data_IF_148992730188
#
_entry.id   IF_148992730188
#
_cell.length_a   1.000
_cell.length_b   1.000
_cell.length_c   1.000
_cell.angle_alpha   90.00
_cell.angle_beta   90.00
_cell.angle_gamma   90.00
#
_symmetry.space_group_name_H-M   'P 1'
#
loop_
_entity.id
_entity.type
_entity.pdbx_description
1 polymer ?
#
# COMPACT_ATOMS: atom_id res chain seq x y z
N UNK A 1 15.52 -20.80 3.73
CA UNK A 1 14.27 -20.21 2.79
C UNK A 1 13.08 -20.60 4.04
N UNK A 2 12.83 -19.28 4.29
CA UNK A 2 11.59 -18.89 5.85
C UNK A 2 10.49 -19.75 5.25
N UNK A 3 9.91 -20.38 5.84
CA UNK A 3 8.69 -21.00 6.04
C UNK A 3 7.99 -20.40 6.62
N UNK A 4 6.54 -19.93 6.01
CA UNK A 4 5.52 -19.29 7.02
C UNK A 4 4.09 -20.13 6.69
N UNK A 5 3.39 -20.32 7.55
CA UNK A 5 2.43 -21.13 7.48
C UNK A 5 0.99 -20.28 7.87
N UNK A 6 -0.06 -20.15 7.01
CA UNK A 6 -1.09 -19.34 7.22
C UNK A 6 -2.14 -20.03 7.14
N UNK A 7 -3.00 -19.56 8.07
CA UNK A 7 -4.81 -20.63 8.10
C UNK A 7 -5.54 -19.21 7.46
N UNK A 8 -5.89 -19.91 6.90
CA UNK A 8 -6.80 -19.25 5.28
C UNK A 8 -8.41 -19.06 5.46
N UNK A 9 -9.50 -18.35 5.82
CA UNK A 9 -10.94 -18.81 5.68
C UNK A 9 -11.33 -19.05 4.02
N UNK A 10 -12.37 -20.31 4.04
CA UNK A 10 -12.61 -20.69 3.24
C UNK A 10 -13.02 -20.13 1.87
N UNK A 11 -13.80 -18.73 2.23
CA UNK A 11 -14.52 -17.79 1.47
C UNK A 11 -13.19 -17.18 0.83
N UNK A 12 -12.10 -16.74 1.50
CA UNK A 12 -10.97 -16.37 1.31
C UNK A 12 -10.20 -17.04 -0.13
N UNK A 13 -10.36 -18.16 0.37
CA UNK A 13 -9.58 -19.08 -0.28
C UNK A 13 -9.77 -19.22 -1.56
N UNK A 14 -11.64 -19.16 -2.24
CA UNK A 14 -12.20 -18.98 -3.30
C UNK A 14 -12.15 -17.64 -3.92
N UNK A 15 -11.64 -16.32 -3.15
CA UNK A 15 -11.62 -15.30 -3.87
C UNK A 15 -10.06 -15.37 -4.57
N UNK A 16 -9.25 -15.92 -3.72
CA UNK A 16 -7.86 -16.00 -3.88
C UNK A 16 -7.57 -17.07 -5.25
N UNK A 17 -8.53 -18.31 -5.28
CA UNK A 17 -7.67 -19.45 -5.99
C UNK A 17 -8.37 -18.82 -7.77
N UNK A 18 -9.55 -18.27 -7.35
CA UNK A 18 -10.20 -17.14 -8.91
C UNK A 18 -9.18 -15.73 -9.49
N UNK A 19 -8.37 -15.60 -8.78
CA UNK A 19 -7.32 -14.42 -9.08
C UNK A 19 -6.14 -15.54 -9.25
N UNK A 20 -5.52 -16.04 -8.77
CA UNK A 20 -4.78 -17.31 -9.27
C UNK A 20 -4.73 -18.07 -10.72
N UNK A 21 -6.14 -18.14 -11.01
CA UNK A 21 -6.18 -18.49 -12.07
C UNK A 21 -6.42 -17.50 -13.55
N UNK A 22 -6.52 -16.66 -13.00
CA UNK A 22 -6.75 -15.33 -13.92
C UNK A 22 -5.55 -14.59 -13.88
N UNK A 23 -4.33 -14.86 -13.23
CA UNK A 23 -2.94 -14.77 -13.72
C UNK A 23 -2.01 -15.84 -14.06
N UNK A 24 -2.45 -17.01 -14.45
CA UNK A 24 -1.78 -18.83 -14.52
C UNK A 24 -0.54 -18.87 -13.87
N UNK A 25 -1.29 -18.30 -12.35
CA UNK A 25 -0.58 -18.85 -11.27
C UNK A 25 -1.22 -20.06 -10.61
N UNK A 26 -0.30 -20.64 -9.71
CA UNK A 26 -0.64 -21.50 -8.63
C UNK A 26 -1.25 -20.87 -7.29
N UNK A 27 -2.12 -21.00 -6.26
CA UNK A 27 -2.35 -20.38 -5.59
C UNK A 27 -1.23 -20.32 -4.20
N UNK A 28 -0.35 -20.64 -4.17
CA UNK A 28 0.86 -20.75 -3.42
C UNK A 28 1.46 -19.68 -4.08
N UNK A 29 2.18 -19.38 -4.90
CA UNK A 29 3.15 -18.27 -6.33
C UNK A 29 1.77 -17.27 -5.98
N UNK A 30 0.52 -17.35 -6.14
CA UNK A 30 -0.15 -15.68 -5.74
C UNK A 30 -0.29 -15.28 -4.60
N UNK A 31 -0.08 -16.04 -3.12
CA UNK A 31 -0.05 -15.45 -2.12
C UNK A 31 1.73 -14.69 -2.32
N UNK A 32 2.68 -15.64 -2.47
CA UNK A 32 3.90 -15.05 -2.39
C UNK A 32 3.98 -13.86 -3.25
N UNK A 33 3.60 -13.62 -4.60
CA UNK A 33 3.21 -12.25 -5.21
C UNK A 33 2.51 -11.37 -4.49
N UNK A 34 1.61 -11.61 -4.26
CA UNK A 34 1.13 -10.43 -2.74
C UNK A 34 1.85 -9.95 -1.73
N UNK A 35 2.52 -11.27 -1.13
CA UNK A 35 3.10 -10.81 -0.20
C UNK A 35 4.47 -10.17 -0.06
N UNK A 36 5.31 -10.51 -1.29
CA UNK A 36 6.06 -9.91 -2.38
C UNK A 36 5.92 -8.39 -2.25
N UNK A 37 4.76 -7.95 -3.01
CA UNK A 37 4.56 -6.63 -3.71
C UNK A 37 3.77 -5.70 -2.76
N UNK A 38 3.19 -6.21 -1.26
CA UNK A 38 2.79 -5.83 -0.54
C UNK A 38 4.32 -4.93 0.45
N UNK A 39 5.37 -5.92 0.44
CA UNK A 39 6.67 -5.75 1.41
C UNK A 39 7.34 -4.82 0.29
N UNK A 40 7.39 -4.77 -1.19
CA UNK A 40 8.03 -4.06 -1.51
C UNK A 40 7.17 -2.16 -1.53
N UNK A 41 6.04 -2.48 -1.85
CA UNK A 41 5.59 -1.31 -1.56
C UNK A 41 5.21 -0.56 -0.38
N UNK A 42 5.67 -1.41 0.57
CA UNK A 42 5.68 -0.94 2.27
C UNK A 42 6.94 -0.15 2.54
N UNK A 43 7.83 -0.79 1.88
CA UNK A 43 9.57 -0.56 1.90
C UNK A 43 9.54 1.12 0.85
N UNK A 44 8.89 0.82 -0.20
CA UNK A 44 9.28 2.26 -0.96
C UNK A 44 8.29 3.52 -0.11
N UNK A 45 7.24 3.31 0.81
CA UNK A 45 5.86 4.10 1.30
C UNK A 45 6.85 4.96 2.54
N UNK A 46 7.92 4.47 2.95
CA UNK A 46 9.13 5.25 3.94
C UNK A 46 9.85 6.21 2.83
N UNK A 47 9.49 6.40 1.71
CA UNK A 47 9.75 7.87 0.85
C UNK A 47 8.72 8.64 0.69
N UNK A 48 7.65 8.20 1.21
CA UNK A 48 6.61 9.10 1.58
C UNK A 48 7.06 10.17 2.75
N UNK A 49 8.09 9.84 3.16
CA UNK A 49 8.39 11.26 3.76
C UNK A 49 7.49 12.18 3.34
N UNK A 50 6.55 12.77 3.71
CA UNK A 50 6.21 14.63 3.85
C UNK A 50 7.92 15.38 3.43
N UNK A 51 8.11 15.96 2.78
CA UNK A 51 9.10 16.58 3.33
C UNK A 51 8.70 18.17 4.24
N UNK A 52 9.46 17.69 5.85
CA UNK A 52 8.75 18.89 6.67
C UNK A 52 9.63 19.99 6.03
N UNK A 53 8.73 20.80 5.53
CA UNK A 53 8.75 22.08 4.67
C UNK A 53 8.56 23.26 5.65
N UNK A 54 9.37 23.29 6.54
CA UNK A 54 9.13 24.76 7.73
C UNK A 54 9.26 25.73 6.84
N UNK A 55 9.85 25.95 5.25
CA UNK A 55 9.17 26.83 4.67
C UNK A 55 8.16 26.80 3.77
N UNK A 56 7.12 28.04 3.76
CA UNK A 56 6.16 28.10 3.24
C UNK A 56 6.33 28.50 1.47
N UNK A 57 7.30 29.03 1.15
CA UNK A 57 7.37 29.72 -0.22
C UNK A 57 8.26 28.31 -1.06
N UNK A 58 8.21 27.28 -0.25
CA UNK A 58 9.22 25.71 -1.21
C UNK A 58 7.65 25.26 -1.52
N UNK A 59 6.83 25.38 -0.78
CA UNK A 59 5.44 25.01 -1.31
C UNK A 59 4.91 25.52 -2.55
N UNK A 60 4.89 26.74 -2.61
CA UNK A 60 4.49 27.18 -4.19
C UNK A 60 5.08 27.10 -5.15
N UNK A 61 6.66 27.24 -4.78
CA UNK A 61 7.47 26.98 -6.21
C UNK A 61 7.79 25.41 -6.35
N UNK A 62 7.32 24.60 -5.22
CA UNK A 62 7.60 22.75 -5.80
C UNK A 62 7.02 22.69 -6.76
N UNK A 63 7.15 22.21 -7.81
CA UNK A 63 6.22 21.77 -9.13
C UNK A 63 5.59 20.35 -8.27
N UNK A 64 5.43 20.00 -6.89
CA UNK A 64 4.83 18.59 -6.77
C UNK A 64 3.30 18.62 -6.72
N UNK A 65 3.02 17.51 -7.01
CA UNK A 65 1.40 17.54 -7.75
C UNK A 65 0.61 17.34 -6.82
N UNK A 66 1.42 17.02 -5.71
CA UNK A 66 0.24 16.60 -4.45
C UNK A 66 -0.60 17.37 -3.67
N UNK A 67 -1.87 17.74 -4.36
CA UNK A 67 -2.59 18.96 -3.74
C UNK A 67 -2.44 19.15 -2.01
N UNK A 68 -2.91 20.29 -1.52
CA UNK A 68 -3.01 20.58 -0.17
C UNK A 68 -4.36 19.52 0.49
N UNK A 69 -3.59 18.98 1.74
CA UNK A 69 -4.74 18.27 2.64
C UNK A 69 -5.54 19.13 3.14
N UNK A 70 -6.95 18.49 2.84
CA UNK A 70 -8.09 19.24 3.85
C UNK A 70 -7.84 19.05 4.82
N UNK A 71 -8.10 20.40 5.77
CA UNK A 71 -7.92 20.63 6.99
C UNK A 71 -9.21 20.05 7.31
N UNK A 72 -9.93 18.83 8.45
CA UNK A 72 -10.30 18.84 9.51
C UNK A 72 -11.21 19.71 10.24
N UNK A 73 -12.47 20.39 9.67
CA UNK A 73 -12.85 21.53 10.46
C UNK A 73 -13.55 20.85 12.03
N UNK A 74 -12.39 20.77 13.24
CA UNK A 74 -13.35 20.54 14.19
C UNK A 74 -14.49 21.40 14.47
N UNK A 75 -15.42 21.26 14.76
CA UNK A 75 -16.73 21.53 14.97
C UNK A 75 -16.77 22.25 16.75
N UNK A 76 -16.44 23.65 16.99
CA UNK A 76 -16.12 23.60 18.77
C UNK A 76 -17.95 23.87 19.20
N UNK A 77 -17.65 23.08 20.37
CA UNK A 77 -19.45 23.12 21.35
C UNK A 77 -18.64 24.99 21.77
#
# INVERSE_FOLDING_TARGET
MSQITISIDEEVKKVLSKRAEKNFLTLKEQIEDILRKSAVRTKNAKSQNLPKLDDNLIGIFSRDKRGRKKKKVSKKK
#
